data_IF_501817936903
#
_entry.id   IF_501817936903
#
_cell.length_a   1.000
_cell.length_b   1.000
_cell.length_c   1.000
_cell.angle_alpha   90.00
_cell.angle_beta   90.00
_cell.angle_gamma   90.00
#
_symmetry.space_group_name_H-M   'P 1'
#
loop_
_entity.id
_entity.type
_entity.pdbx_description
1 polymer ?
#
# COMPACT_ATOMS: atom_id res chain seq x y z
N UNK A 1 -14.04 -17.77 23.82
CA UNK A 1 -14.99 -17.12 24.57
C UNK A 1 -14.76 -15.54 25.14
N UNK A 2 -13.29 -15.28 24.74
CA UNK A 2 -12.86 -13.61 25.19
C UNK A 2 -12.76 -13.11 23.86
N UNK A 3 -12.76 -13.38 22.43
CA UNK A 3 -12.66 -12.94 21.11
C UNK A 3 -13.49 -11.94 20.82
N UNK A 4 -14.59 -11.40 21.44
CA UNK A 4 -15.58 -10.64 21.29
C UNK A 4 -15.12 -9.13 22.34
N UNK A 5 -14.40 -9.20 23.36
CA UNK A 5 -13.83 -8.05 24.34
C UNK A 5 -12.23 -7.79 23.32
N UNK A 6 -12.38 -5.90 23.73
CA UNK A 6 -11.14 -5.33 23.60
C UNK A 6 -10.07 -5.68 24.25
N UNK A 7 -8.75 -5.88 23.12
CA UNK A 7 -7.49 -6.62 24.35
C UNK A 7 -7.50 -5.63 25.53
N UNK A 8 -7.34 -4.14 25.02
CA UNK A 8 -7.69 -3.17 26.40
C UNK A 8 -5.98 -2.59 26.81
N UNK A 9 -5.69 -1.59 27.91
CA UNK A 9 -4.42 -1.13 27.67
C UNK A 9 -3.99 -1.45 28.64
N UNK A 10 -2.62 -1.85 29.04
CA UNK A 10 -1.30 -2.01 30.03
C UNK A 10 -2.10 -1.86 31.24
N UNK A 11 -2.43 -0.46 31.84
CA UNK A 11 -3.05 0.15 33.00
C UNK A 11 -4.79 -0.43 33.45
N UNK A 12 -4.90 -1.49 32.27
CA UNK A 12 -6.25 -1.40 32.70
C UNK A 12 -6.25 -3.57 33.69
N UNK A 13 -5.17 -3.79 33.98
CA UNK A 13 -4.73 -4.63 35.05
C UNK A 13 -4.73 -4.14 36.13
N UNK A 14 -4.20 -3.13 36.55
CA UNK A 14 -4.12 -2.53 37.75
C UNK A 14 -5.20 -1.53 37.79
N UNK A 15 -6.18 -1.39 37.42
CA UNK A 15 -6.74 0.06 37.45
C UNK A 15 -8.25 -0.56 38.38
N UNK A 16 -8.76 0.22 39.00
CA UNK A 16 -10.20 -0.22 40.18
C UNK A 16 -10.82 0.94 39.59
N UNK A 17 -11.99 0.88 39.31
CA UNK A 17 -12.87 -0.49 39.34
C UNK A 17 -11.94 -1.26 37.31
N UNK A 18 -11.50 -2.85 37.22
CA UNK A 18 -11.13 -3.49 36.60
C UNK A 18 -12.31 -3.22 35.28
N UNK A 19 -11.79 -2.65 33.87
CA UNK A 19 -12.74 -3.25 32.91
C UNK A 19 -13.12 -4.15 32.40
N UNK A 20 -13.34 -4.37 31.50
CA UNK A 20 -14.30 -5.55 30.59
C UNK A 20 -12.68 -5.81 29.47
N UNK A 21 -11.94 -5.84 29.61
CA UNK A 21 -11.13 -6.08 28.26
C UNK A 21 -10.51 -7.28 28.79
N UNK A 22 -9.70 -8.05 27.89
CA UNK A 22 -9.39 -9.16 27.94
C UNK A 22 -7.79 -9.38 28.78
N UNK A 23 -6.91 -8.01 28.60
CA UNK A 23 -5.75 -8.11 29.77
C UNK A 23 -6.22 -7.78 31.35
N UNK A 24 -7.83 -7.32 31.54
CA UNK A 24 -8.22 -6.80 32.84
C UNK A 24 -8.47 -8.31 33.56
N UNK A 25 -9.04 -9.17 32.68
CA UNK A 25 -9.67 -10.56 32.51
C UNK A 25 -8.58 -11.41 33.37
N UNK A 26 -7.56 -11.38 32.07
CA UNK A 26 -6.54 -12.45 32.53
C UNK A 26 -5.76 -12.22 33.56
N UNK A 27 -5.65 -10.72 33.50
CA UNK A 27 -4.56 -10.41 35.10
C UNK A 27 -5.63 -10.97 36.47
N UNK A 28 -7.15 -10.81 36.36
CA UNK A 28 -7.69 -11.47 37.56
C UNK A 28 -7.93 -12.71 37.88
N UNK A 29 -7.96 -13.44 36.19
CA UNK A 29 -7.76 -15.04 36.64
C UNK A 29 -6.39 -15.51 37.12
N UNK A 30 -5.25 -15.02 36.68
CA UNK A 30 -3.76 -15.02 37.10
C UNK A 30 -4.32 -14.67 38.44
N UNK A 31 -4.82 -13.63 39.11
CA UNK A 31 -4.59 -13.11 40.21
C UNK A 31 -4.81 -14.24 41.31
N UNK A 32 -6.38 -14.69 40.30
CA UNK A 32 -7.06 -15.66 41.74
C UNK A 32 -6.50 -16.86 41.46
N UNK A 33 -5.69 -17.39 40.49
CA UNK A 33 -5.02 -18.74 40.41
C UNK A 33 -3.61 -18.33 41.49
N UNK A 34 -3.03 -17.06 41.70
CA UNK A 34 -1.97 -16.73 42.75
C UNK A 34 -2.61 -17.23 44.15
N UNK A 35 -3.51 -16.59 44.38
CA UNK A 35 -4.37 -16.69 45.52
C UNK A 35 -4.41 -17.95 45.85
N UNK A 36 -5.31 -18.56 45.01
CA UNK A 36 -5.49 -19.94 45.08
C UNK A 36 -4.47 -21.00 45.97
N UNK A 37 -3.35 -20.74 45.41
CA UNK A 37 -2.35 -21.62 45.70
C UNK A 37 -0.95 -20.90 46.16
N UNK A 38 -0.65 -20.57 47.79
CA UNK A 38 0.04 -19.48 48.13
C UNK A 38 1.80 -20.33 48.48
N UNK A 39 1.15 -21.65 48.31
CA UNK A 39 2.07 -22.53 48.78
C UNK A 39 1.62 -23.55 47.69
N UNK A 40 3.06 -24.27 47.32
CA UNK A 40 3.04 -25.55 46.53
C UNK A 40 2.85 -27.24 47.38
N UNK A 41 2.12 -27.39 47.84
CA UNK A 41 2.40 -28.52 49.17
C UNK A 41 1.99 -30.40 48.13
N UNK A 42 1.24 -29.71 46.39
CA UNK A 42 1.23 -31.30 45.83
C UNK A 42 0.87 -30.60 44.18
N UNK A 43 0.53 -31.51 43.96
CA UNK A 43 0.71 -31.79 42.08
C UNK A 43 -0.62 -30.60 41.97
N UNK A 44 -1.74 -30.88 42.57
CA UNK A 44 -2.73 -29.60 42.45
C UNK A 44 -2.59 -28.36 42.89
N UNK A 45 -1.55 -27.92 43.48
CA UNK A 45 -1.15 -26.02 43.77
C UNK A 45 0.12 -26.16 42.77
N UNK A 46 0.60 -27.23 41.86
CA UNK A 46 1.19 -26.90 40.84
C UNK A 46 0.81 -26.22 39.67
N UNK A 47 -0.66 -27.40 39.50
CA UNK A 47 -1.50 -26.65 38.62
C UNK A 47 -1.95 -25.75 38.50
N UNK A 48 -2.81 -25.15 39.63
CA UNK A 48 -2.70 -23.90 39.77
C UNK A 48 -2.11 -22.50 39.15
N UNK A 49 -0.70 -22.95 39.75
CA UNK A 49 0.37 -22.09 39.66
C UNK A 49 1.01 -21.95 38.31
N UNK A 50 0.43 -23.08 37.61
CA UNK A 50 1.02 -23.37 35.78
C UNK A 50 -0.16 -22.49 35.62
N UNK A 51 -1.18 -22.93 35.69
CA UNK A 51 -2.53 -21.65 35.23
C UNK A 51 -2.56 -20.70 35.52
N UNK A 52 -1.99 -19.84 36.57
CA UNK A 52 -1.29 -18.58 36.61
C UNK A 52 -0.56 -17.80 35.84
N UNK A 53 0.55 -18.93 35.12
CA UNK A 53 1.64 -18.61 34.59
C UNK A 53 0.69 -18.18 33.11
N UNK A 54 0.17 -19.29 32.68
CA UNK A 54 -1.11 -18.97 31.44
C UNK A 54 -1.69 -18.15 31.16
N UNK A 55 -2.58 -17.64 32.56
CA UNK A 55 -3.18 -16.44 32.27
C UNK A 55 -2.24 -14.81 32.42
N UNK A 56 -1.35 -15.16 33.11
CA UNK A 56 -0.18 -14.06 33.13
C UNK A 56 -0.09 -13.85 31.45
N UNK A 57 0.69 -15.73 30.73
CA UNK A 57 1.44 -15.21 29.52
C UNK A 57 0.07 -14.28 28.43
N UNK A 58 -1.29 -14.72 28.97
CA UNK A 58 -2.34 -14.62 27.93
C UNK A 58 -2.46 -12.95 28.22
N UNK A 59 -2.71 -12.73 29.18
CA UNK A 59 -2.40 -11.26 29.29
C UNK A 59 -1.59 -10.54 29.31
N UNK A 60 -0.42 -10.96 28.60
CA UNK A 60 1.15 -10.11 28.57
C UNK A 60 1.98 -9.49 29.55
N UNK A 61 1.36 -10.51 31.07
CA UNK A 61 2.44 -10.13 32.27
C UNK A 61 3.96 -11.28 32.31
N UNK A 62 4.25 -11.08 31.25
CA UNK A 62 5.44 -11.90 30.63
C UNK A 62 6.96 -11.84 32.11
N UNK A 63 6.95 -10.89 32.96
CA UNK A 63 7.69 -10.57 34.00
C UNK A 63 7.54 -11.66 34.94
N UNK A 64 5.66 -11.27 35.34
CA UNK A 64 5.34 -11.74 36.03
C UNK A 64 5.35 -13.61 36.00
N UNK A 65 4.79 -13.93 35.07
CA UNK A 65 5.19 -15.17 34.76
C UNK A 65 6.49 -15.71 34.77
N UNK A 66 7.26 -14.76 34.47
CA UNK A 66 8.77 -15.64 34.96
C UNK A 66 9.34 -15.70 35.59
N UNK A 67 8.71 -14.60 36.63
CA UNK A 67 9.25 -14.64 38.17
C UNK A 67 8.80 -16.07 38.54
N UNK A 68 7.00 -16.44 38.66
CA UNK A 68 6.63 -17.37 39.19
C UNK A 68 6.82 -18.72 38.59
N UNK A 69 7.72 -18.83 37.14
CA UNK A 69 8.49 -20.12 36.81
C UNK A 69 9.36 -20.29 37.23
N UNK A 70 10.42 -18.84 37.65
CA UNK A 70 11.74 -19.68 38.55
C UNK A 70 11.61 -19.34 39.62
N UNK A 71 10.84 -19.32 40.82
CA UNK A 71 10.03 -19.54 41.86
C UNK A 71 9.34 -21.06 42.11
N UNK A 72 8.72 -21.59 40.71
CA UNK A 72 8.26 -22.88 40.72
C UNK A 72 9.32 -23.92 40.50
N UNK A 73 10.51 -23.26 39.66
CA UNK A 73 12.05 -24.04 39.34
C UNK A 73 12.55 -24.68 41.16
N UNK A 74 12.32 -23.52 41.38
CA UNK A 74 13.03 -23.20 43.11
C UNK A 74 12.47 -24.21 43.78
N UNK A 75 11.64 -24.15 43.94
CA UNK A 75 10.55 -25.07 45.02
C UNK A 75 10.29 -26.25 44.47
N UNK A 76 10.74 -26.96 43.75
CA UNK A 76 10.29 -28.09 43.10
C UNK A 76 11.55 -28.99 43.01
N UNK A 77 12.77 -28.18 42.91
CA UNK A 77 13.70 -28.64 42.40
C UNK A 77 14.65 -29.75 43.46
N UNK A 78 13.57 -29.78 44.68
CA UNK A 78 14.13 -30.84 45.90
C UNK A 78 13.28 -32.27 45.54
N UNK A 79 12.50 -32.34 44.30
CA UNK A 79 11.95 -33.55 44.11
C UNK A 79 13.37 -34.22 42.73
N UNK A 80 14.11 -33.80 42.04
CA UNK A 80 14.77 -34.41 41.39
C UNK A 80 13.55 -34.95 40.34
N UNK A 81 13.09 -34.13 39.70
CA UNK A 81 12.38 -34.38 38.70
C UNK A 81 12.37 -33.11 37.35
N UNK A 82 13.13 -32.87 36.69
CA UNK A 82 13.65 -32.14 34.67
C UNK A 82 11.90 -32.29 34.50
N UNK A 83 11.00 -31.26 34.66
CA UNK A 83 10.18 -31.02 34.34
C UNK A 83 9.40 -30.88 32.90
N UNK A 84 9.23 -31.64 31.80
CA UNK A 84 9.86 -31.47 30.02
C UNK A 84 8.55 -30.26 30.11
N UNK A 85 7.39 -29.44 30.81
CA UNK A 85 6.50 -29.02 30.22
C UNK A 85 6.82 -27.39 31.35
N UNK A 86 7.99 -27.27 32.09
CA UNK A 86 8.28 -26.03 32.58
C UNK A 86 9.60 -25.63 31.76
N UNK A 87 10.14 -26.68 31.07
CA UNK A 87 11.14 -26.31 29.74
C UNK A 87 10.54 -25.79 28.49
N UNK A 88 8.71 -26.49 28.25
CA UNK A 88 8.29 -26.03 27.25
C UNK A 88 7.58 -24.86 27.16
N UNK A 89 7.29 -24.44 28.50
CA UNK A 89 6.95 -23.03 28.91
C UNK A 89 7.53 -21.83 28.24
N UNK A 90 9.12 -22.21 29.12
CA UNK A 90 10.30 -21.72 29.03
C UNK A 90 10.63 -20.60 28.00
N UNK A 91 10.65 -22.17 26.94
CA UNK A 91 10.73 -21.88 25.86
C UNK A 91 9.60 -21.25 24.97
N UNK A 92 8.23 -20.70 25.62
CA UNK A 92 7.70 -19.83 24.97
C UNK A 92 7.66 -18.51 25.42
N UNK A 93 8.55 -18.54 26.70
CA UNK A 93 8.66 -17.08 26.90
C UNK A 93 10.05 -16.36 26.12
N UNK A 94 10.33 -15.99 24.94
CA UNK A 94 11.93 -15.53 24.58
C UNK A 94 12.37 -14.35 25.71
N UNK A 95 13.59 -14.17 25.84
CA UNK A 95 14.33 -13.27 26.49
C UNK A 95 14.21 -12.13 25.28
N UNK A 96 13.38 -11.04 25.77
CA UNK A 96 13.64 -10.05 24.54
C UNK A 96 12.37 -10.11 23.77
N UNK A 97 11.54 -8.85 23.56
CA UNK A 97 10.04 -8.78 23.18
C UNK A 97 9.94 -8.50 21.87
N UNK A 98 10.65 -9.49 21.19
CA UNK A 98 10.44 -9.23 19.52
C UNK A 98 9.05 -9.71 19.01
N UNK A 99 8.20 -10.72 19.10
CA UNK A 99 6.74 -10.74 19.01
C UNK A 99 5.98 -9.02 19.15
N UNK A 100 6.23 -8.63 20.44
CA UNK A 100 5.37 -7.70 20.36
C UNK A 100 6.36 -6.11 19.70
N UNK A 101 7.23 -6.36 19.75
CA UNK A 101 8.45 -5.27 18.78
C UNK A 101 7.85 -5.34 17.03
N UNK A 102 7.90 -6.49 16.64
CA UNK A 102 7.44 -7.10 15.56
C UNK A 102 5.58 -6.63 15.05
N UNK A 103 4.84 -7.02 16.13
CA UNK A 103 3.83 -5.79 16.16
C UNK A 103 3.41 -4.77 15.92
N UNK A 104 4.49 -4.26 17.10
CA UNK A 104 4.45 -2.31 16.94
C UNK A 104 5.05 -1.79 15.74
N UNK A 105 6.00 -2.71 14.95
CA UNK A 105 6.68 -2.46 13.76
C UNK A 105 5.27 -2.31 12.71
N UNK A 106 5.15 -3.33 12.73
CA UNK A 106 3.61 -3.30 11.92
C UNK A 106 2.51 -2.67 11.71
N UNK A 107 2.43 -2.22 13.16
CA UNK A 107 1.17 -1.47 12.96
C UNK A 107 1.68 0.12 13.56
N UNK A 108 2.60 0.16 13.63
CA UNK A 108 3.92 1.86 12.94
C UNK A 108 3.72 1.76 11.38
N UNK A 109 3.97 1.22 10.98
CA UNK A 109 4.29 1.10 9.37
C UNK A 109 2.66 0.95 8.52
N UNK A 110 1.85 0.41 9.33
CA UNK A 110 0.55 0.74 8.89
C UNK A 110 -0.16 2.17 8.91
N UNK A 111 0.28 2.52 10.23
CA UNK A 111 0.44 4.49 10.73
C UNK A 111 1.00 5.09 9.83
N UNK A 112 2.39 5.18 9.24
CA UNK A 112 3.08 5.46 8.43
C UNK A 112 2.67 5.96 7.16
N UNK A 113 1.83 4.25 6.43
CA UNK A 113 1.29 4.80 5.12
C UNK A 113 0.40 5.14 4.91
N UNK A 114 -0.61 5.04 6.21
CA UNK A 114 -1.63 6.21 6.13
C UNK A 114 -1.13 7.70 6.21
N UNK A 115 0.20 7.91 6.55
CA UNK A 115 0.45 9.78 6.46
C UNK A 115 1.14 9.59 5.40
N UNK A 116 1.43 8.32 4.00
CA UNK A 116 2.44 9.00 3.07
C UNK A 116 3.63 8.98 3.43
N UNK A 117 4.25 8.03 4.59
CA UNK A 117 5.69 8.04 4.48
C UNK A 117 5.93 6.50 4.16
N UNK A 118 5.72 6.33 3.32
CA UNK A 118 6.38 4.89 2.65
C UNK A 118 7.86 4.60 3.17
N UNK A 119 8.80 5.27 3.18
CA UNK A 119 10.14 4.73 3.52
C UNK A 119 10.92 4.22 4.76
N UNK A 120 9.56 5.03 5.74
CA UNK A 120 10.15 4.97 7.10
C UNK A 120 9.10 3.34 7.64
N UNK A 121 7.82 3.21 7.09
CA UNK A 121 7.08 1.82 6.93
C UNK A 121 7.76 0.67 5.99
N UNK A 122 8.77 0.95 5.25
CA UNK A 122 9.65 0.39 4.66
C UNK A 122 11.20 -0.49 5.67
N UNK A 123 11.37 0.62 6.35
CA UNK A 123 12.46 0.60 7.14
C UNK A 123 11.91 -0.78 8.50
N UNK A 124 10.69 -0.40 9.10
CA UNK A 124 9.52 -0.81 10.06
C UNK A 124 9.75 -2.35 9.60
N UNK A 125 9.17 -2.58 8.56
CA UNK A 125 8.87 -3.73 8.08
C UNK A 125 10.11 -4.69 7.87
N UNK A 126 11.03 -4.37 7.38
CA UNK A 126 12.44 -4.55 6.90
C UNK A 126 12.89 -4.90 8.21
N UNK A 127 12.97 -4.42 9.35
CA UNK A 127 13.30 -4.67 10.58
C UNK A 127 12.08 -6.07 11.44
N UNK A 128 11.23 -5.82 11.10
CA UNK A 128 10.24 -6.98 11.36
C UNK A 128 10.24 -8.43 11.11
N UNK A 129 10.40 -8.35 9.56
CA UNK A 129 10.91 -9.21 9.06
C UNK A 129 12.13 -10.02 9.32
N UNK A 130 12.89 -9.18 9.69
CA UNK A 130 14.49 -9.44 9.99
C UNK A 130 14.53 -10.23 11.47
N UNK A 131 13.72 -9.51 12.27
CA UNK A 131 13.63 -10.40 13.56
C UNK A 131 12.72 -11.90 13.79
N UNK A 132 11.39 -11.79 12.87
CA UNK A 132 10.96 -13.34 12.64
C UNK A 132 11.97 -14.24 11.74
N UNK A 133 12.72 -13.45 11.26
CA UNK A 133 13.68 -15.02 10.43
C UNK A 133 14.87 -15.15 11.10
N UNK A 134 14.96 -15.05 12.42
CA UNK A 134 15.84 -15.03 13.25
C UNK A 134 16.52 -16.45 13.99
N UNK A 135 17.34 -17.13 13.92
CA UNK A 135 17.18 -18.79 13.80
C UNK A 135 16.29 -19.10 15.11
N UNK A 136 16.34 -18.70 16.37
CA UNK A 136 15.78 -18.62 17.23
C UNK A 136 14.10 -18.95 17.62
N UNK A 137 13.41 -17.81 16.60
CA UNK A 137 11.95 -17.58 16.25
C UNK A 137 11.25 -17.99 15.25
N UNK A 138 11.92 -18.28 14.00
CA UNK A 138 11.08 -18.52 12.52
C UNK A 138 9.57 -18.47 12.74
N UNK A 139 8.85 -17.23 12.61
CA UNK A 139 7.87 -17.04 12.73
C UNK A 139 7.57 -16.83 11.44
N UNK A 140 7.46 -17.48 10.69
CA UNK A 140 7.42 -18.04 9.37
C UNK A 140 5.49 -17.27 8.55
N UNK A 141 5.09 -17.79 8.97
CA UNK A 141 3.66 -17.09 9.41
C UNK A 141 3.47 -15.54 9.36
N UNK A 142 3.99 -14.76 9.92
CA UNK A 142 4.59 -13.58 10.73
C UNK A 142 5.25 -13.09 9.29
N UNK A 143 6.65 -13.26 8.96
CA UNK A 143 7.44 -12.72 7.96
C UNK A 143 6.60 -12.93 6.34
N UNK A 144 5.68 -14.03 6.11
CA UNK A 144 4.58 -14.04 5.16
C UNK A 144 4.00 -12.64 4.99
N UNK A 145 3.19 -12.85 6.09
CA UNK A 145 2.23 -11.17 6.32
C UNK A 145 2.99 -9.96 6.03
N UNK A 146 3.85 -9.86 7.15
CA UNK A 146 4.94 -8.83 6.50
C UNK A 146 5.63 -8.55 4.95
N UNK A 147 5.99 -9.41 4.30
CA UNK A 147 6.37 -9.51 2.87
C UNK A 147 5.16 -8.88 2.22
N UNK A 148 4.17 -9.37 2.62
CA UNK A 148 2.71 -8.37 1.78
C UNK A 148 2.70 -6.75 2.12
N UNK A 149 2.38 -6.82 3.37
CA UNK A 149 2.62 -5.40 3.95
C UNK A 149 3.78 -4.56 3.19
N UNK A 150 4.85 -5.40 3.20
CA UNK A 150 6.29 -4.95 2.47
C UNK A 150 5.85 -4.94 1.02
N UNK A 151 5.36 -4.98 0.39
CA UNK A 151 5.21 -5.07 -1.18
C UNK A 151 4.29 -4.38 -1.24
N UNK A 152 3.18 -3.78 -0.81
CA UNK A 152 2.40 -2.88 -0.51
C UNK A 152 2.58 -1.79 -0.18
N UNK A 153 3.70 -1.24 0.80
CA UNK A 153 4.32 -0.14 1.05
C UNK A 153 5.36 0.02 -0.23
N UNK A 154 5.97 -0.74 -0.92
CA UNK A 154 6.89 -0.19 -2.20
C UNK A 154 5.88 0.06 -3.34
N UNK A 155 4.63 -0.53 -3.06
CA UNK A 155 3.53 0.03 -4.66
C UNK A 155 3.25 1.43 -4.50
N UNK A 156 3.30 2.22 -2.47
CA UNK A 156 2.29 2.89 -2.24
C UNK A 156 4.11 4.48 -2.90
N UNK A 157 5.05 3.68 -2.66
CA UNK A 157 6.36 4.49 -3.03
C UNK A 157 6.52 4.50 -4.90
N UNK A 158 5.86 3.72 -5.32
CA UNK A 158 6.17 3.18 -6.79
C UNK A 158 6.96 2.57 -7.12
N UNK A 159 7.56 2.02 -6.25
CA UNK A 159 8.85 0.81 -6.67
C UNK A 159 8.13 -0.51 -6.93
N UNK A 160 7.26 -0.35 -8.12
CA UNK A 160 6.63 -2.37 -8.95
C UNK A 160 7.37 -3.02 -8.67
N UNK A 161 8.45 -2.86 -9.29
CA UNK A 161 9.66 -4.17 -9.36
C UNK A 161 9.75 -4.50 -8.01
N UNK A 162 9.98 -3.96 -6.94
CA UNK A 162 10.54 -4.78 -5.56
C UNK A 162 9.52 -5.42 -4.61
N UNK A 163 7.88 -4.29 -5.20
CA UNK A 163 6.73 -5.05 -4.35
C UNK A 163 6.33 -6.27 -5.17
N UNK A 164 6.83 -6.54 -6.70
CA UNK A 164 6.57 -7.63 -7.29
C UNK A 164 7.19 -8.79 -6.46
N UNK A 165 8.51 -8.52 -6.55
CA UNK A 165 9.30 -9.50 -5.50
C UNK A 165 9.29 -9.90 -4.33
N UNK A 166 8.40 -8.77 -3.73
CA UNK A 166 7.94 -9.42 -2.24
C UNK A 166 6.90 -9.90 -2.52
N UNK A 167 5.91 -10.01 -3.14
CA UNK A 167 5.10 -10.60 -3.32
C UNK A 167 4.77 -12.09 -3.88
N UNK A 168 5.93 -12.25 -4.97
CA UNK A 168 6.06 -13.78 -5.35
C UNK A 168 6.57 -14.22 -4.09
N UNK A 169 7.71 -13.66 -3.28
CA UNK A 169 8.23 -14.91 -2.00
C UNK A 169 7.07 -15.03 -1.26
N UNK A 170 6.34 -13.99 -0.68
CA UNK A 170 4.78 -14.29 0.25
C UNK A 170 3.90 -15.26 -0.70
N UNK A 171 3.75 -15.35 -1.76
CA UNK A 171 2.87 -16.27 -2.38
C UNK A 171 3.96 -17.72 -2.52
N UNK A 172 4.99 -17.94 -2.90
CA UNK A 172 5.51 -19.43 -2.28
C UNK A 172 5.80 -19.56 -1.15
N UNK A 173 5.93 -19.04 -0.22
CA UNK A 173 5.64 -19.13 1.26
C UNK A 173 4.46 -19.69 1.89
N UNK A 174 3.30 -18.80 1.19
CA UNK A 174 2.06 -19.03 1.44
C UNK A 174 1.22 -20.74 0.92
N UNK A 175 2.17 -20.86 -0.57
CA UNK A 175 1.45 -21.93 -1.21
C UNK A 175 2.01 -23.29 -0.63
N UNK A 176 3.56 -23.26 -0.54
CA UNK A 176 3.77 -24.43 0.65
C UNK A 176 3.50 -24.26 1.73
N UNK A 177 3.12 -23.58 2.65
CA UNK A 177 1.98 -23.67 3.73
C UNK A 177 0.75 -23.88 4.02
N UNK A 178 0.12 -24.32 2.53
CA UNK A 178 -1.58 -24.09 2.34
C UNK A 178 -2.05 -22.82 3.09
N UNK A 179 -1.88 -21.93 3.02
CA UNK A 179 -2.14 -20.75 3.86
C UNK A 179 -2.71 -19.43 2.57
N UNK A 180 -4.35 -20.31 2.10
CA UNK A 180 -5.10 -19.62 0.92
C UNK A 180 -5.40 -18.16 1.83
N UNK A 181 -5.36 -17.71 2.66
CA UNK A 181 -5.88 -15.88 2.48
C UNK A 181 -4.59 -15.22 2.16
N UNK A 182 -3.29 -15.82 3.08
CA UNK A 182 -2.16 -14.96 2.63
C UNK A 182 -1.72 -15.53 0.94
N UNK A 183 -1.55 -16.28 0.48
CA UNK A 183 -1.82 -16.73 -0.76
C UNK A 183 -2.69 -15.90 -1.78
N UNK A 184 -3.89 -15.71 -1.36
CA UNK A 184 -4.88 -14.55 -2.15
C UNK A 184 -4.49 -13.16 -2.23
N UNK A 185 -4.06 -12.70 -0.77
CA UNK A 185 -3.34 -11.27 -0.51
C UNK A 185 -2.53 -11.19 -1.68
N UNK A 186 -1.63 -11.91 -1.87
CA UNK A 186 0.14 -11.80 -2.35
C UNK A 186 -0.35 -11.80 -3.89
N UNK A 187 -1.20 -12.99 -4.11
CA UNK A 187 -1.78 -12.65 -5.58
C UNK A 187 -2.37 -11.36 -6.14
N UNK A 188 -3.39 -10.71 -5.32
CA UNK A 188 -4.14 -9.98 -5.06
C UNK A 188 -2.63 -8.43 -5.24
N UNK A 189 -1.85 -8.16 -4.42
CA UNK A 189 -0.53 -7.36 -4.76
C UNK A 189 -0.18 -7.77 -6.03
N UNK A 190 -0.04 -8.94 -7.03
CA UNK A 190 0.51 -8.83 -8.43
C UNK A 190 -0.35 -8.58 -9.33
N UNK A 191 -1.38 -8.51 -8.79
CA UNK A 191 -2.48 -7.92 -9.74
C UNK A 191 -2.65 -6.42 -9.85
N UNK A 192 -1.98 -6.03 -8.71
CA UNK A 192 -2.01 -4.44 -8.47
C UNK A 192 -0.63 -4.20 -9.88
N UNK A 193 0.31 -4.98 -9.61
CA UNK A 193 1.76 -4.95 -9.93
C UNK A 193 1.94 -5.28 -11.67
N UNK A 194 0.83 -6.13 -12.02
CA UNK A 194 0.73 -6.27 -13.56
C UNK A 194 -0.06 -5.06 -13.99
N UNK A 195 -1.51 -4.42 -13.07
CA UNK A 195 -1.68 -3.27 -13.69
C UNK A 195 -0.95 -2.20 -13.92
N UNK A 196 -0.01 -1.93 -12.83
CA UNK A 196 0.87 -0.91 -12.71
C UNK A 196 1.87 -0.84 -14.45
N UNK A 197 1.92 -2.12 -14.42
CA UNK A 197 3.20 -2.58 -15.96
C UNK A 197 1.98 -2.50 -17.52
N UNK A 198 1.07 -2.07 -17.00
CA UNK A 198 -0.24 -2.55 -18.29
C UNK A 198 -0.42 -3.75 -18.72
N UNK A 199 0.08 -4.88 -18.22
CA UNK A 199 -0.26 -6.44 -18.13
C UNK A 199 -1.82 -6.81 -17.85
N UNK A 200 -3.17 -6.47 -18.36
CA UNK A 200 -4.05 -6.44 -17.71
C UNK A 200 -4.61 -7.29 -18.13
N UNK A 201 -4.39 -8.38 -19.04
CA UNK A 201 -4.40 -9.95 -19.55
C UNK A 201 -4.28 -10.88 -18.21
N UNK A 202 -3.00 -10.26 -18.09
CA UNK A 202 -2.50 -11.44 -16.96
C UNK A 202 -2.82 -10.75 -15.60
N UNK A 203 -3.05 -9.49 -15.44
CA UNK A 203 -3.56 -9.17 -13.80
C UNK A 203 -5.12 -9.97 -14.29
N UNK A 204 -5.79 -10.08 -14.77
CA UNK A 204 -7.08 -10.80 -14.91
C UNK A 204 -6.67 -11.71 -14.55
N UNK A 205 -6.00 -13.36 -15.31
CA UNK A 205 -5.69 -14.55 -15.06
C UNK A 205 -5.29 -14.56 -13.39
N UNK A 206 -4.55 -13.60 -13.20
CA UNK A 206 -3.87 -13.38 -11.36
C UNK A 206 -4.96 -13.29 -10.95
N UNK A 207 -6.06 -12.05 -10.79
CA UNK A 207 -7.17 -11.87 -9.86
C UNK A 207 -7.99 -13.16 -10.19
N UNK A 208 -8.62 -13.92 -10.89
CA UNK A 208 -9.50 -15.61 -11.09
C UNK A 208 -8.85 -16.13 -10.20
N UNK A 209 -7.00 -16.45 -9.52
CA UNK A 209 -6.55 -17.26 -8.68
C UNK A 209 -6.70 -16.77 -7.57
N UNK A 210 -6.82 -15.89 -7.30
CA UNK A 210 -6.67 -15.01 -5.98
C UNK A 210 -7.50 -15.04 -5.52
N UNK A 211 -9.22 -15.17 -6.50
CA UNK A 211 -10.28 -15.01 -6.10
C UNK A 211 -10.67 -16.83 -5.34
N UNK A 212 -10.14 -17.48 -6.48
CA UNK A 212 -10.25 -19.07 -6.17
C UNK A 212 -9.80 -19.43 -4.41
N UNK A 213 -8.48 -18.34 -4.50
CA UNK A 213 -8.01 -18.87 -3.16
C UNK A 213 -8.86 -18.11 -1.61
N UNK A 214 -9.23 -16.63 -1.94
CA UNK A 214 -10.19 -16.17 -1.14
C UNK A 214 -11.74 -16.88 -0.80
N UNK A 215 -11.97 -17.37 -2.04
CA UNK A 215 -13.28 -17.64 -1.74
C UNK A 215 -13.33 -20.03 -1.09
N UNK A 216 -12.23 -20.10 -1.24
CA UNK A 216 -11.83 -21.51 -0.33
C UNK A 216 -11.74 -21.20 1.17
N UNK A 217 -11.56 -20.15 1.56
CA UNK A 217 -11.50 -19.99 2.83
C UNK A 217 -12.51 -19.28 3.80
N UNK A 218 -13.08 -19.52 5.05
CA UNK A 218 -14.08 -19.07 5.89
C UNK A 218 -13.20 -18.51 7.07
N UNK A 219 -11.76 -18.46 6.60
CA UNK A 219 -11.01 -17.69 7.58
C UNK A 219 -11.09 -16.04 7.82
N UNK A 220 -11.38 -15.56 8.71
CA UNK A 220 -11.52 -14.23 9.30
C UNK A 220 -10.64 -13.14 8.50
N UNK A 221 -11.03 -12.21 7.93
CA UNK A 221 -10.65 -11.19 6.63
C UNK A 221 -10.30 -11.95 5.27
N UNK A 222 -10.67 -13.07 5.21
CA UNK A 222 -10.89 -13.50 3.36
C UNK A 222 -12.21 -12.75 2.97
N UNK A 223 -13.44 -12.44 3.63
CA UNK A 223 -13.89 -11.24 2.80
C UNK A 223 -13.68 -9.81 2.48
N UNK A 224 -12.71 -9.36 3.63
CA UNK A 224 -12.10 -7.90 3.61
C UNK A 224 -11.01 -8.27 2.39
N UNK A 225 -10.34 -9.10 2.27
CA UNK A 225 -9.22 -9.24 1.14
C UNK A 225 -10.08 -9.58 -0.03
N UNK A 226 -10.82 -10.14 -0.21
CA UNK A 226 -11.94 -10.13 -1.35
C UNK A 226 -12.11 -8.86 -1.67
N UNK A 227 -12.62 -7.66 -1.02
CA UNK A 227 -13.13 -6.61 -1.52
C UNK A 227 -11.73 -5.85 -1.75
N UNK A 228 -10.84 -5.57 -1.27
CA UNK A 228 -9.20 -5.39 -1.97
C UNK A 228 -8.96 -5.79 -3.23
N UNK A 229 -9.45 -6.83 -3.61
CA UNK A 229 -8.96 -7.62 -4.56
C UNK A 229 -10.02 -7.09 -5.53
N UNK A 230 -11.46 -6.95 -5.34
CA UNK A 230 -12.44 -6.30 -6.39
C UNK A 230 -12.40 -5.07 -6.67
N UNK A 231 -11.39 -4.20 -5.65
CA UNK A 231 -10.80 -2.80 -6.23
C UNK A 231 -9.78 -2.84 -7.22
N UNK A 232 -8.87 -3.47 -7.23
CA UNK A 232 -8.25 -4.15 -8.25
C UNK A 232 -8.45 -4.75 -9.54
N UNK A 233 -9.42 -5.79 -9.77
CA UNK A 233 -10.04 -5.97 -10.11
C UNK A 233 -10.77 -4.65 -11.09
N UNK A 234 -11.50 -3.84 -10.58
CA UNK A 234 -12.59 -2.91 -11.14
C UNK A 234 -11.44 -2.14 -12.03
N UNK A 235 -10.13 -1.61 -11.44
CA UNK A 235 -9.50 -0.72 -12.05
C UNK A 235 -9.06 -1.33 -13.42
N UNK A 236 -8.33 -2.64 -13.24
CA UNK A 236 -8.03 -3.50 -14.71
C UNK A 236 -9.62 -3.87 -15.31
N UNK A 237 -10.40 -3.94 -14.87
CA UNK A 237 -11.53 -3.73 -16.10
C UNK A 237 -11.62 -2.54 -16.83
N UNK A 238 -11.50 -1.50 -15.71
CA UNK A 238 -11.91 -0.03 -16.81
C UNK A 238 -10.80 0.57 -17.51
N UNK A 239 -9.64 -0.17 -17.36
CA UNK A 239 -8.11 0.44 -18.00
C UNK A 239 -8.40 -0.57 -19.57
N UNK A 240 -9.06 -1.47 -19.47
CA UNK A 240 -9.41 -2.47 -20.86
C UNK A 240 -10.32 -1.80 -21.25
N UNK A 241 -11.43 -0.57 -21.06
CA UNK A 241 -12.07 0.14 -21.84
C UNK A 241 -14.11 -0.45 -21.26
N UNK A 242 -13.97 -1.26 -20.49
CA UNK A 242 -14.86 -1.80 -19.75
C UNK A 242 -15.49 -1.19 -18.99
N UNK A 243 -15.88 0.22 -19.19
CA UNK A 243 -16.11 1.14 -18.16
C UNK A 243 -17.73 0.45 -17.21
N UNK A 244 -18.69 0.43 -18.06
CA UNK A 244 -19.67 -0.24 -17.51
C UNK A 244 -19.40 -1.80 -16.46
N UNK A 245 -19.23 -2.43 -16.80
CA UNK A 245 -18.48 -3.57 -16.11
C UNK A 245 -17.98 -3.05 -14.69
N UNK A 246 -17.12 -2.51 -15.02
CA UNK A 246 -15.93 -2.04 -13.86
C UNK A 246 -17.02 -0.92 -12.70
N UNK A 247 -17.96 -0.46 -12.99
CA UNK A 247 -18.90 0.80 -12.62
C UNK A 247 -19.77 -0.39 -11.71
N UNK A 248 -20.18 -1.58 -12.66
CA UNK A 248 -20.87 -2.11 -11.45
C UNK A 248 -20.26 -3.34 -9.88
N UNK A 249 -18.98 -3.84 -10.31
CA UNK A 249 -18.20 -4.03 -9.43
C UNK A 249 -17.70 -3.39 -8.18
N UNK A 250 -17.62 -1.76 -8.52
CA UNK A 250 -17.42 -0.92 -7.69
C UNK A 250 -18.55 -0.24 -6.60
N UNK A 251 -20.34 -0.44 -7.54
CA UNK A 251 -21.23 -0.60 -6.50
C UNK A 251 -21.39 -1.51 -5.67
N UNK A 252 -21.21 -2.59 -6.08
CA UNK A 252 -21.27 -4.08 -5.24
C UNK A 252 -20.43 -3.99 -4.49
N UNK A 253 -19.09 -3.88 -4.16
CA UNK A 253 -17.98 -3.78 -3.18
C UNK A 253 -18.57 -2.38 -2.59
N UNK A 254 -18.69 -1.57 -2.69
CA UNK A 254 -19.06 -0.02 -1.86
C UNK A 254 -20.39 -0.88 -1.05
N UNK A 255 -21.24 -1.27 -1.52
CA UNK A 255 -21.86 -1.79 -0.95
C UNK A 255 -22.18 -2.94 0.46
N UNK A 256 -20.83 -3.84 0.01
CA UNK A 256 -21.24 -4.81 0.78
C UNK A 256 -19.81 -4.26 1.66
N UNK A 257 -18.85 -3.45 1.79
CA UNK A 257 -17.97 -2.78 2.24
C UNK A 257 -19.17 -1.64 3.86
N UNK A 258 -19.65 -1.36 3.24
CA UNK A 258 -20.63 -0.56 3.88
C UNK A 258 -21.48 -1.31 5.06
N UNK A 259 -21.87 -2.68 4.78
CA UNK A 259 -22.44 -3.57 5.57
C UNK A 259 -21.61 -4.34 6.78
N UNK A 260 -20.30 -4.49 6.06
CA UNK A 260 -19.16 -4.96 7.14
C UNK A 260 -18.39 -3.81 8.00
N UNK A 261 -19.43 -2.31 8.02
CA UNK A 261 -18.58 -1.21 8.79
C UNK A 261 -17.36 -0.43 8.19
N UNK A 262 -17.12 -1.17 7.23
CA UNK A 262 -15.34 -1.21 6.59
C UNK A 262 -15.31 0.19 5.98
N UNK A 263 -15.09 1.23 7.07
CA UNK A 263 -15.12 2.44 6.47
C UNK A 263 -14.36 2.54 5.35
N UNK A 264 -12.71 2.57 5.24
CA UNK A 264 -11.69 2.63 4.66
C UNK A 264 -11.89 2.34 3.31
N UNK A 265 -12.41 1.09 3.21
CA UNK A 265 -12.63 0.24 1.80
C UNK A 265 -14.06 1.13 1.02
N UNK A 266 -15.01 1.20 1.78
CA UNK A 266 -15.99 2.26 1.46
C UNK A 266 -15.93 3.49 1.07
N UNK A 267 -14.56 4.53 1.73
CA UNK A 267 -13.95 5.28 1.20
C UNK A 267 -12.73 5.09 -0.27
N UNK A 268 -12.29 3.76 -0.46
CA UNK A 268 -11.51 3.26 -1.39
C UNK A 268 -12.39 3.20 -2.85
N UNK A 269 -13.87 2.16 -2.43
CA UNK A 269 -14.38 2.64 -3.39
C UNK A 269 -15.51 3.60 -3.98
N UNK A 270 -15.60 4.61 -3.35
CA UNK A 270 -16.02 5.65 -3.66
C UNK A 270 -15.29 6.54 -4.63
N UNK A 271 -13.82 6.77 -4.02
CA UNK A 271 -12.98 7.44 -4.85
C UNK A 271 -12.38 6.63 -6.16
N UNK A 272 -12.38 5.31 -6.41
CA UNK A 272 -12.31 4.82 -7.61
C UNK A 272 -13.24 4.85 -8.75
N UNK A 273 -14.58 4.99 -8.09
CA UNK A 273 -15.64 5.46 -8.68
C UNK A 273 -15.70 7.38 -8.86
N UNK A 274 -15.14 7.63 -8.33
CA UNK A 274 -15.38 9.23 -8.63
C UNK A 274 -14.22 8.95 -10.01
N UNK A 275 -13.17 8.36 -9.59
CA UNK A 275 -12.34 8.32 -11.36
C UNK A 275 -12.37 7.39 -12.19
N UNK A 276 -13.61 6.94 -11.99
CA UNK A 276 -14.37 6.23 -13.35
C UNK A 276 -15.07 6.83 -14.19
N UNK A 277 -15.93 8.05 -12.93
CA UNK A 277 -17.00 8.86 -13.36
C UNK A 277 -15.94 10.44 -14.86
N UNK A 278 -14.70 10.58 -14.11
CA UNK A 278 -13.92 11.07 -15.18
C UNK A 278 -13.90 10.58 -16.90
N UNK A 279 -13.62 9.16 -16.08
CA UNK A 279 -13.15 8.45 -17.49
C UNK A 279 -14.61 8.15 -18.38
N UNK A 280 -15.96 8.19 -17.78
CA UNK A 280 -17.26 8.75 -18.21
C UNK A 280 -17.64 9.86 -19.25
N UNK A 281 -16.64 10.94 -19.00
CA UNK A 281 -17.06 12.46 -19.10
C UNK A 281 -18.15 12.11 -18.26
N UNK A 282 -18.66 12.41 -16.88
CA UNK A 282 -19.35 12.47 -16.27
C UNK A 282 -18.52 13.59 -14.63
N UNK A 283 -18.04 14.60 -15.05
CA UNK A 283 -17.30 15.37 -14.28
C UNK A 283 -18.05 16.08 -13.15
N UNK A 284 -19.12 16.42 -13.44
CA UNK A 284 -20.45 16.24 -12.13
C UNK A 284 -20.35 15.33 -11.19
N UNK A 285 -20.25 14.42 -11.07
CA UNK A 285 -20.73 12.95 -10.36
C UNK A 285 -19.30 12.73 -9.97
N UNK A 286 -18.45 12.65 -10.86
CA UNK A 286 -16.89 12.76 -10.58
C UNK A 286 -16.37 13.76 -8.99
N UNK A 287 -17.13 14.79 -8.94
CA UNK A 287 -16.78 16.24 -8.46
C UNK A 287 -17.36 15.42 -6.81
N UNK A 288 -19.32 15.17 -7.03
CA UNK A 288 -19.90 14.98 -5.90
C UNK A 288 -19.20 13.72 -4.70
N UNK A 289 -18.43 12.98 -5.65
CA UNK A 289 -17.96 11.62 -4.58
C UNK A 289 -16.73 11.85 -4.60
N UNK A 290 -15.85 12.39 -5.35
CA UNK A 290 -14.27 13.11 -4.73
C UNK A 290 -13.96 14.03 -3.93
N UNK A 291 -15.59 14.77 -3.26
CA UNK A 291 -15.35 15.80 -2.30
C UNK A 291 -16.16 15.37 -1.23
N UNK A 292 -17.36 14.04 -1.06
CA UNK A 292 -17.15 13.01 0.00
C UNK A 292 -16.00 12.36 0.63
N UNK A 293 -15.38 11.84 -0.58
CA UNK A 293 -14.29 10.85 0.05
C UNK A 293 -13.00 11.72 0.54
N UNK A 294 -12.92 13.08 0.31
CA UNK A 294 -12.15 14.05 0.38
C UNK A 294 -12.32 14.62 2.47
N UNK A 295 -13.65 14.44 3.01
CA UNK A 295 -14.02 14.49 4.14
C UNK A 295 -14.08 12.87 4.65
N UNK A 296 -13.79 11.74 4.26
CA UNK A 296 -13.85 10.72 4.82
C UNK A 296 -12.28 10.24 5.19
N UNK A 297 -11.64 10.92 4.30
CA UNK A 297 -9.85 10.85 4.19
C UNK A 297 -9.52 12.09 5.60
N UNK A 298 -10.17 12.74 5.57
CA UNK A 298 -9.86 13.51 6.63
C UNK A 298 -10.18 13.43 7.88
N UNK A 299 -11.46 12.73 8.22
CA UNK A 299 -12.13 11.76 8.85
C UNK A 299 -11.12 10.81 9.82
N UNK A 300 -10.58 9.98 8.43
CA UNK A 300 -9.78 8.60 9.20
C UNK A 300 -8.23 9.03 9.24
N UNK A 301 -8.21 10.04 8.98
CA UNK A 301 -6.41 10.44 8.93
C UNK A 301 -5.67 9.68 7.57
N UNK A 302 -6.29 9.20 6.55
CA UNK A 302 -5.94 8.77 5.47
C UNK A 302 -5.18 9.61 4.25
N UNK A 303 -3.93 9.97 4.22
CA UNK A 303 -3.13 11.00 3.44
C UNK A 303 -3.26 10.58 2.12
N UNK A 304 -3.20 9.76 1.68
CA UNK A 304 -3.13 8.51 0.38
C UNK A 304 -4.77 8.94 -0.43
N UNK A 305 -5.69 8.68 0.09
CA UNK A 305 -6.81 8.77 0.11
C UNK A 305 -7.74 9.91 -0.03
N UNK A 306 -7.03 11.14 0.80
CA UNK A 306 -7.51 12.29 0.37
C UNK A 306 -6.93 12.84 -0.65
N UNK A 307 -5.35 12.48 -1.01
CA UNK A 307 -4.41 12.86 -2.05
C UNK A 307 -4.98 12.95 -3.24
N UNK A 308 -5.23 11.46 -3.44
CA UNK A 308 -6.28 10.51 -4.86
C UNK A 308 -7.60 11.36 -4.79
N UNK A 309 -8.35 11.77 -4.13
CA UNK A 309 -9.84 12.13 -3.95
C UNK A 309 -9.70 13.90 -4.19
N UNK A 310 -8.18 14.50 -3.74
CA UNK A 310 -8.20 16.18 -4.18
C UNK A 310 -7.55 16.17 -5.58
N UNK A 311 -7.01 14.87 -5.94
CA UNK A 311 -6.37 14.96 -7.57
C UNK A 311 -7.67 14.56 -8.60
N UNK A 312 -8.98 13.95 -8.25
CA UNK A 312 -9.81 13.61 -8.84
C UNK A 312 -10.58 14.93 -8.89
N UNK A 313 -10.55 15.18 -7.86
CA UNK A 313 -11.64 16.66 -7.58
C UNK A 313 -11.14 17.55 -8.57
N UNK A 314 -9.98 18.16 -8.57
CA UNK A 314 -9.20 19.00 -9.79
C UNK A 314 -9.25 18.83 -11.13
N UNK A 315 -9.66 17.94 -11.08
CA UNK A 315 -9.48 17.01 -12.72
C UNK A 315 -11.40 17.32 -13.17
N UNK A 316 -12.01 16.93 -12.27
CA UNK A 316 -13.72 17.35 -12.12
C UNK A 316 -14.15 18.62 -12.45
N UNK A 317 -13.20 19.52 -11.89
CA UNK A 317 -13.18 21.19 -11.46
C UNK A 317 -13.25 21.57 -12.94
N UNK A 318 -11.61 21.19 -13.27
CA UNK A 318 -11.63 21.36 -15.00
C UNK A 318 -12.16 20.91 -16.52
N UNK A 319 -13.07 19.69 -15.56
CA UNK A 319 -13.62 18.90 -16.96
C UNK A 319 -15.15 19.29 -16.99
N UNK A 320 -15.60 20.89 -16.09
CA UNK A 320 -16.91 21.31 -16.04
C UNK A 320 -17.31 22.29 -17.27
N UNK A 321 -16.73 23.41 -17.20
CA UNK A 321 -16.93 24.16 -17.82
C UNK A 321 -15.42 25.09 -18.19
N UNK A 322 -14.15 25.28 -17.82
CA UNK A 322 -13.23 25.86 -17.93
C UNK A 322 -13.51 27.08 -17.17
N UNK A 323 -14.56 27.57 -16.57
CA UNK A 323 -14.90 28.80 -16.52
C UNK A 323 -13.80 29.47 -14.85
N UNK A 324 -13.68 30.93 -14.62
CA UNK A 324 -12.37 30.98 -13.66
C UNK A 324 -13.03 30.71 -12.44
N UNK A 325 -13.91 30.63 -11.99
CA UNK A 325 -14.32 30.18 -10.71
C UNK A 325 -14.06 28.16 -10.47
N UNK A 326 -14.25 27.72 -11.71
CA UNK A 326 -13.47 26.07 -11.73
C UNK A 326 -12.32 26.55 -11.84
N UNK A 327 -11.50 26.89 -12.16
CA UNK A 327 -10.06 27.11 -11.92
C UNK A 327 -9.53 27.41 -10.85
N UNK A 328 -10.11 28.12 -10.58
CA UNK A 328 -9.96 28.23 -8.68
C UNK A 328 -10.23 27.35 -8.02
N UNK A 329 -11.39 26.37 -7.99
CA UNK A 329 -11.87 25.65 -7.35
C UNK A 329 -10.74 24.01 -7.39
N UNK A 330 -10.56 24.05 -8.94
CA UNK A 330 -9.15 22.85 -9.39
C UNK A 330 -8.13 23.67 -8.78
N UNK A 331 -7.54 24.59 -8.58
CA UNK A 331 -5.99 25.02 -7.73
C UNK A 331 -6.70 24.86 -6.04
N UNK A 332 -7.61 25.67 -5.63
CA UNK A 332 -7.84 25.10 -4.33
C UNK A 332 -7.65 23.14 -3.93
N UNK A 333 -8.33 22.44 -4.54
CA UNK A 333 -8.43 20.98 -4.57
C UNK A 333 -6.66 20.38 -4.97
N UNK A 334 -6.33 20.98 -5.51
CA UNK A 334 -4.81 20.47 -5.62
C UNK A 334 -4.13 20.68 -4.68
N UNK A 335 -4.00 22.20 -4.29
CA UNK A 335 -3.52 22.30 -2.96
C UNK A 335 -3.44 21.19 -1.84
N UNK A 336 -5.02 20.85 -2.21
CA UNK A 336 -5.07 19.62 -0.36
C UNK A 336 -4.34 18.42 -0.99
N UNK A 337 -4.13 17.94 -2.61
CA UNK A 337 -3.51 16.83 -3.07
C UNK A 337 -1.84 17.02 -2.38
N UNK A 338 -1.01 18.37 -2.46
CA UNK A 338 -0.07 18.48 -1.79
C UNK A 338 0.15 18.47 -0.45
N UNK A 339 0.86 17.16 0.23
CA UNK A 339 0.67 17.13 1.71
C UNK A 339 1.99 16.47 1.96
N UNK A 340 3.63 17.17 1.32
CA UNK A 340 4.99 17.28 2.10
C UNK A 340 5.75 18.82 1.77
N UNK A 341 6.42 19.08 2.63
CA UNK A 341 7.28 20.23 1.58
C UNK A 341 9.16 19.63 2.20
N UNK A 342 8.95 19.18 0.83
CA UNK A 342 10.75 19.63 0.25
C UNK A 342 11.02 18.36 -1.09
N UNK A 343 11.35 18.95 -2.27
CA UNK A 343 12.11 18.72 -2.87
C UNK A 343 11.97 19.69 -4.16
N UNK A 344 12.03 20.85 -3.86
CA UNK A 344 11.51 22.07 -4.70
C UNK A 344 12.27 22.33 -6.42
N UNK A 345 13.60 22.22 -6.25
CA UNK A 345 14.33 22.32 -7.63
C UNK A 345 14.25 21.18 -8.51
N UNK A 346 14.28 19.93 -8.12
CA UNK A 346 14.54 18.19 -9.04
C UNK A 346 12.73 18.45 -9.33
N UNK A 347 11.80 18.36 -8.63
CA UNK A 347 10.24 18.74 -9.07
C UNK A 347 10.30 19.52 -10.65
N UNK A 348 10.87 20.81 -10.31
CA UNK A 348 9.90 21.82 -11.63
C UNK A 348 11.26 21.44 -12.61
N UNK A 349 12.26 20.85 -12.78
CA UNK A 349 13.14 20.44 -13.20
C UNK A 349 12.57 19.23 -14.24
N UNK A 350 11.95 18.24 -13.59
CA UNK A 350 11.49 17.10 -13.86
C UNK A 350 10.23 17.35 -15.29
N UNK A 351 9.42 18.66 -14.29
CA UNK A 351 8.30 19.13 -14.90
C UNK A 351 8.26 19.54 -16.17
N UNK A 352 9.86 20.70 -16.15
CA UNK A 352 9.86 21.12 -17.60
C UNK A 352 9.96 20.13 -18.70
N UNK A 353 11.43 18.85 -18.12
CA UNK A 353 11.67 18.24 -19.04
C UNK A 353 10.74 17.48 -19.68
N UNK A 354 8.91 16.99 -18.47
CA UNK A 354 8.09 16.51 -19.30
C UNK A 354 7.33 17.69 -20.54
N UNK A 355 8.06 18.56 -20.55
CA UNK A 355 7.40 19.35 -21.45
C UNK A 355 6.35 20.76 -20.44
N UNK A 356 6.40 20.75 -19.82
CA UNK A 356 5.22 22.21 -18.60
C UNK A 356 6.23 23.13 -19.65
N UNK A 357 5.29 24.26 -19.44
CA UNK A 357 5.85 25.56 -20.06
C UNK A 357 6.32 26.71 -19.08
N UNK A 358 5.72 26.84 -17.85
CA UNK A 358 6.31 27.30 -16.87
C UNK A 358 6.31 26.35 -15.16
N UNK A 359 7.30 27.04 -14.66
CA UNK A 359 7.06 26.08 -13.09
C UNK A 359 7.06 27.36 -12.31
N UNK A 360 6.57 27.12 -11.15
CA UNK A 360 6.20 28.49 -9.84
C UNK A 360 5.90 27.04 -8.75
N UNK A 361 6.55 27.83 -7.72
CA UNK A 361 6.87 27.76 -6.65
C UNK A 361 5.57 27.13 -5.97
N UNK A 362 5.17 26.04 -4.92
CA UNK A 362 4.03 25.52 -4.32
C UNK A 362 3.20 26.28 -3.14
N UNK A 363 4.22 27.81 -2.55
CA UNK A 363 3.58 28.23 -1.86
C UNK A 363 3.54 29.88 -2.25
N UNK A 364 3.78 30.55 -3.88
CA UNK A 364 3.32 31.16 -4.36
C UNK A 364 2.15 32.06 -4.02
N UNK A 365 1.99 33.01 -3.89
CA UNK A 365 0.79 33.62 -3.98
C UNK A 365 -0.41 33.70 -5.11
N UNK A 366 -1.65 33.28 -5.42
CA UNK A 366 -2.57 33.68 -5.82
C UNK A 366 -2.45 34.49 -7.03
N UNK A 367 -2.07 35.59 -6.97
CA UNK A 367 -1.73 37.02 -7.94
C UNK A 367 -1.00 36.43 -8.92
N UNK A 368 0.64 35.73 -7.93
CA UNK A 368 1.34 35.07 -9.31
C UNK A 368 1.11 33.87 -9.98
N UNK A 369 0.60 32.89 -9.83
CA UNK A 369 -0.02 31.99 -10.48
C UNK A 369 -0.91 32.66 -11.45
N UNK A 370 -1.84 33.39 -11.37
CA UNK A 370 -2.25 34.61 -12.66
C UNK A 370 -1.64 34.97 -13.63
N UNK A 371 -0.52 35.84 -12.83
CA UNK A 371 0.26 36.54 -13.49
C UNK A 371 1.62 35.54 -14.81
N UNK A 372 1.26 33.96 -14.55
CA UNK A 372 2.21 33.47 -14.58
C UNK A 372 1.48 32.54 -16.00
N UNK A 373 0.14 32.30 -15.56
CA UNK A 373 -1.11 31.78 -16.63
C UNK A 373 -0.84 33.31 -17.60
N UNK A 374 -0.93 34.37 -17.57
CA UNK A 374 -1.37 35.53 -18.46
C UNK A 374 0.17 35.33 -19.27
N UNK A 375 1.32 35.26 -18.60
CA UNK A 375 2.71 35.15 -19.37
C UNK A 375 2.61 34.09 -20.07
N UNK A 376 2.36 32.64 -19.75
CA UNK A 376 1.91 31.63 -20.84
C UNK A 376 1.29 31.55 -21.86
N UNK A 377 0.08 32.46 -21.76
CA UNK A 377 -0.83 32.62 -22.99
C UNK A 377 -0.16 33.63 -24.26
N UNK A 378 0.69 34.57 -23.20
CA UNK A 378 0.82 35.80 -24.03
C UNK A 378 2.75 35.20 -24.62
N UNK A 379 2.91 33.95 -24.47
CA UNK A 379 4.15 32.98 -25.41
C UNK A 379 5.42 33.12 -24.14
N UNK A 380 5.57 33.87 -22.91
CA UNK A 380 6.40 33.41 -22.23
C UNK A 380 6.57 32.90 -20.92
N UNK A 381 7.41 32.04 -20.29
CA UNK A 381 7.83 31.36 -19.61
C UNK A 381 8.18 32.59 -18.45
N UNK A 382 7.42 31.77 -17.29
CA UNK A 382 7.96 32.18 -15.91
C UNK A 382 8.32 30.70 -14.93
N UNK A 383 10.10 31.03 -14.64
CA UNK A 383 10.33 30.30 -14.13
C UNK A 383 11.19 30.95 -12.39
N UNK A 384 10.81 29.59 -11.28
CA UNK A 384 11.70 30.35 -10.00
C UNK A 384 13.36 30.89 -10.59
N UNK A 385 14.24 31.71 -10.04
CA UNK A 385 15.26 32.18 -10.53
C UNK A 385 16.34 30.85 -9.79
N UNK A 386 15.98 29.62 -8.85
CA UNK A 386 16.81 28.96 -8.64
C UNK A 386 16.60 27.51 -9.52
N UNK A 387 15.34 27.75 -10.25
CA UNK A 387 15.18 26.60 -11.27
C UNK A 387 16.51 27.07 -12.24
N UNK A 388 16.09 28.45 -12.78
CA UNK A 388 16.65 28.95 -13.89
C UNK A 388 17.82 28.67 -13.88
N UNK A 389 18.65 29.11 -12.30
CA UNK A 389 19.97 28.52 -12.05
C UNK A 389 20.71 27.54 -12.21
N UNK A 390 19.82 26.43 -11.58
CA UNK A 390 19.93 25.26 -11.91
C UNK A 390 19.94 24.16 -13.21
N UNK A 391 19.04 25.39 -14.00
CA UNK A 391 19.16 25.05 -15.72
C UNK A 391 20.48 25.52 -16.38
N UNK A 392 21.00 26.85 -15.65
CA UNK A 392 22.26 27.58 -16.26
C UNK A 392 23.55 27.73 -15.80
N UNK A 393 23.62 26.77 -14.78
CA UNK A 393 24.84 26.63 -14.15
C UNK A 393 25.43 25.07 -14.86
N UNK A 394 26.75 25.25 -15.50
CA UNK A 394 27.45 24.46 -16.17
C UNK A 394 27.96 23.35 -15.75
N UNK A 395 27.24 22.05 -15.66
CA UNK A 395 28.30 20.83 -15.02
C UNK A 395 27.01 20.38 -13.97
N UNK A 396 25.70 21.12 -13.70
CA UNK A 396 25.12 20.63 -12.45
C UNK A 396 24.25 19.66 -12.89
N UNK A 397 23.58 20.26 -14.17
CA UNK A 397 22.40 18.98 -14.64
C UNK A 397 23.04 18.90 -16.16
N UNK A 398 24.15 17.26 -15.94
CA UNK A 398 24.18 16.56 -18.08
C UNK A 398 22.42 16.65 -17.74
N UNK A 399 22.41 17.30 -19.10
CA UNK A 399 20.50 16.94 -19.79
C UNK A 399 21.02 15.72 -20.16
N UNK A 400 19.66 14.67 -19.30
CA UNK A 400 19.70 13.12 -19.91
C UNK A 400 19.80 13.41 -21.41
N UNK A 401 20.36 12.82 -21.79
CA UNK A 401 20.85 12.39 -23.39
C UNK A 401 19.49 11.67 -23.46
N UNK A 402 18.62 11.75 -24.40
CA UNK A 402 17.36 10.81 -25.13
C UNK A 402 17.44 9.49 -24.25
N UNK A 403 17.14 9.78 -23.57
CA UNK A 403 17.32 8.30 -22.87
C UNK A 403 17.07 7.17 -24.19
N UNK A 404 17.44 6.08 -24.64
CA UNK A 404 17.66 5.07 -25.98
C UNK A 404 16.34 4.54 -25.47
N UNK A 405 15.85 4.36 -26.21
CA UNK A 405 14.52 3.62 -26.11
C UNK A 405 15.25 1.90 -25.40
N UNK A 406 14.22 1.54 -25.07
CA UNK A 406 14.31 0.33 -23.79
C UNK A 406 14.92 -0.54 -25.56
N UNK A 407 15.63 -1.81 -25.07
CA UNK A 407 16.08 -3.16 -26.34
C UNK A 407 14.59 -3.21 -26.91
N UNK A 408 13.29 -3.15 -25.63
CA UNK A 408 11.95 -3.90 -26.25
C UNK A 408 11.52 -2.69 -27.29
N UNK A 409 11.57 -1.29 -26.60
CA UNK A 409 11.02 -0.28 -27.62
C UNK A 409 11.92 -0.31 -28.82
N UNK A 410 12.85 -0.67 -28.75
CA UNK A 410 13.87 -0.30 -30.39
C UNK A 410 13.39 -1.97 -31.10
N UNK A 411 12.91 -2.95 -30.06
CA UNK A 411 12.32 -4.23 -30.89
C UNK A 411 11.09 -3.59 -32.06
N UNK A 412 10.01 -2.67 -31.04
CA UNK A 412 8.64 -2.19 -31.39
C UNK A 412 9.42 -1.05 -32.70
N UNK A 413 10.22 -0.94 -32.56
CA UNK A 413 10.79 0.05 -33.94
C UNK A 413 11.53 -0.80 -35.01
N UNK A 414 11.68 -1.47 -34.89
CA UNK A 414 12.34 -2.43 -35.68
C UNK A 414 11.06 -3.04 -36.89
N UNK A 415 10.93 -3.88 -35.77
CA UNK A 415 8.80 -4.31 -36.59
C UNK A 415 8.62 -3.28 -36.99
N UNK A 416 8.13 -2.52 -36.73
CA UNK A 416 7.33 -1.44 -37.51
C UNK A 416 8.38 -0.82 -38.65
N UNK A 417 9.44 -0.93 -38.44
CA UNK A 417 10.74 -0.48 -40.12
C UNK A 417 10.26 -1.37 -40.78
N UNK A 418 10.20 -2.82 -40.56
CA UNK A 418 9.76 -4.10 -41.67
C UNK A 418 8.14 -4.28 -41.94
N UNK A 419 7.99 -3.22 -41.45
CA UNK A 419 6.00 -3.31 -42.00
C UNK A 419 5.23 -3.94 -41.47
N UNK A 420 5.58 -4.35 -40.34
CA UNK A 420 4.50 -5.18 -39.38
C UNK A 420 3.31 -3.62 -38.62
N UNK A 421 2.21 -3.98 -38.59
CA UNK A 421 1.35 -3.06 -38.39
C UNK A 421 1.24 -2.92 -36.71
N UNK A 422 0.40 -2.00 -36.22
CA UNK A 422 0.62 -1.73 -34.78
C UNK A 422 -0.11 -3.35 -33.48
N UNK A 423 -0.94 -3.82 -34.70
CA UNK A 423 -1.75 -5.27 -33.94
C UNK A 423 -0.82 -5.93 -33.92
N UNK A 424 0.16 -6.54 -35.20
CA UNK A 424 1.10 -7.48 -35.05
C UNK A 424 2.03 -7.39 -33.91
N UNK A 425 2.72 -6.09 -33.58
CA UNK A 425 3.62 -5.77 -32.65
C UNK A 425 2.88 -5.85 -31.41
N UNK A 426 1.56 -5.32 -30.83
CA UNK A 426 0.66 -5.67 -29.71
C UNK A 426 0.23 -7.21 -29.78
N UNK A 427 0.32 -8.02 -30.50
CA UNK A 427 0.27 -9.24 -29.96
C UNK A 427 1.57 -9.97 -29.83
N UNK A 428 2.71 -9.83 -30.68
CA UNK A 428 4.09 -10.47 -29.88
C UNK A 428 4.54 -9.81 -29.03
N UNK A 429 3.95 -8.75 -28.74
CA UNK A 429 4.14 -8.27 -27.34
C UNK A 429 3.60 -8.16 -26.08
N UNK A 430 2.60 -9.03 -26.50
CA UNK A 430 1.63 -9.32 -25.09
C UNK A 430 0.70 -7.82 -24.78
N UNK A 431 0.63 -7.38 -25.71
CA UNK A 431 -0.09 -5.96 -25.65
C UNK A 431 -1.64 -5.73 -26.30
N UNK A 432 -2.86 -5.29 -25.52
CA UNK A 432 -3.89 -5.29 -26.83
C UNK A 432 -3.37 -3.81 -27.59
N UNK A 433 -4.16 -3.50 -28.78
CA UNK A 433 -3.99 -2.98 -29.55
C UNK A 433 -3.96 -1.20 -29.09
N UNK A 434 -4.94 -1.33 -28.27
CA UNK A 434 -4.91 -0.10 -28.16
C UNK A 434 -4.36 0.33 -26.97
N UNK A 435 -3.22 -0.62 -26.42
CA UNK A 435 -2.28 -0.46 -25.34
C UNK A 435 -1.32 0.11 -26.57
N UNK A 436 -0.71 -0.59 -27.31
CA UNK A 436 0.12 -0.79 -27.99
C UNK A 436 0.60 1.01 -28.76
N UNK A 437 -1.15 1.00 -29.33
CA UNK A 437 -1.55 2.72 -29.72
C UNK A 437 -0.68 3.74 -28.49
N UNK A 438 -1.30 3.34 -27.52
CA UNK A 438 -0.85 4.65 -26.26
C UNK A 438 0.49 4.26 -26.30
N UNK A 439 1.42 3.27 -25.67
CA UNK A 439 2.89 2.92 -25.73
C UNK A 439 3.52 3.50 -27.01
N UNK A 440 3.49 3.37 -27.82
CA UNK A 440 4.01 3.86 -29.23
C UNK A 440 3.84 5.26 -29.03
N UNK A 441 2.75 5.84 -28.94
CA UNK A 441 2.29 7.30 -28.80
C UNK A 441 3.47 7.87 -27.40
N UNK A 442 3.25 7.29 -26.42
CA UNK A 442 4.51 8.11 -25.34
C UNK A 442 5.73 7.39 -25.79
N UNK A 443 6.07 6.49 -26.48
CA UNK A 443 7.91 6.49 -27.03
C UNK A 443 7.52 7.59 -28.36
N UNK A 444 7.12 7.82 -29.26
CA UNK A 444 6.90 8.89 -29.70
C UNK A 444 7.64 10.42 -28.98
N UNK A 445 6.52 10.41 -27.90
CA UNK A 445 6.55 11.54 -27.51
C UNK A 445 8.15 11.76 -27.09
N UNK A 446 8.40 10.66 -26.21
CA UNK A 446 9.80 10.92 -25.44
C UNK A 446 10.72 11.33 -26.60
N UNK A 447 10.83 10.30 -28.15
CA UNK A 447 11.44 10.77 -28.89
C UNK A 447 11.46 12.11 -29.25
N UNK A 448 10.72 12.71 -29.68
CA UNK A 448 10.36 14.18 -29.77
C UNK A 448 9.60 13.66 -31.17
N UNK A 449 8.92 12.68 -31.55
CA UNK A 449 8.56 12.31 -32.98
C UNK A 449 6.94 12.40 -33.29
N UNK A 450 6.63 13.31 -34.24
CA UNK A 450 4.92 13.59 -34.03
C UNK A 450 4.15 12.13 -34.89
N UNK A 451 5.10 11.71 -35.14
CA UNK A 451 4.06 10.36 -36.07
C UNK A 451 5.16 9.34 -36.12
N UNK A 452 4.65 8.06 -36.63
CA UNK A 452 5.35 6.88 -37.11
C UNK A 452 6.72 7.17 -38.27
N UNK A 453 6.65 7.49 -39.04
CA UNK A 453 7.75 8.12 -39.72
C UNK A 453 8.58 8.41 -39.60
N UNK A 454 8.61 9.69 -38.63
CA UNK A 454 9.35 10.41 -37.92
C UNK A 454 10.04 9.87 -36.80
N UNK A 455 9.34 9.24 -36.19
CA UNK A 455 10.27 8.15 -35.30
C UNK A 455 11.14 7.23 -35.90
N UNK A 456 10.77 6.71 -36.69
CA UNK A 456 11.63 5.79 -37.75
C UNK A 456 12.97 6.07 -37.93
N UNK A 457 12.76 7.39 -38.88
CA UNK A 457 13.43 8.03 -38.95
C UNK A 457 14.78 8.91 -38.30
N UNK A 458 13.97 9.12 -37.23
CA UNK A 458 15.10 10.12 -35.83
C UNK A 458 15.68 8.79 -35.07
N UNK A 459 15.33 7.14 -35.13
CA UNK A 459 15.96 6.27 -35.02
C UNK A 459 17.13 6.14 -35.61
N UNK A 460 16.73 5.92 -36.94
CA UNK A 460 18.03 5.36 -37.87
C UNK A 460 18.83 6.44 -37.92
N UNK A 461 18.29 8.29 -37.61
CA UNK A 461 19.45 8.46 -37.59
C UNK A 461 20.49 8.94 -36.77
N UNK A 462 19.81 8.09 -35.09
CA UNK A 462 20.90 8.13 -34.41
C UNK A 462 21.21 6.76 -33.82
N UNK A 463 21.53 6.20 -34.97
CA UNK A 463 22.08 4.62 -35.04
C UNK A 463 21.28 3.54 -34.35
N UNK A 464 19.95 3.63 -33.86
CA UNK A 464 19.34 3.09 -32.79
C UNK A 464 18.49 1.38 -33.82
N UNK A 465 18.63 1.55 -35.10
CA UNK A 465 18.19 0.47 -36.25
C UNK A 465 19.04 0.55 -37.29
#
# INVERSE_FOLDING_TARGET
MLDGLDLGFAADRTREPRPLTRRALYALAADYFAASAPQVLGEEDMIRRLAEVEMRLAGGERDKAGEVMAWLDTTWSHEQRANPWLAQLRARVPMEDDYLDVQNLSSRAMTLLNQDDPDTAIDDLEEAIEICLRPDLLLHLSACDLAIQLGGAHLQRGDCATAGERYTYALDEAEEGDLHLLAGQARGGLVRCLYEHGKFKDALREYKRAKAHLDRGDEPGATGSSLVLELAHAAVVAATGRLGPAEEVLDQGRRKAGELGQRHLTGAFIGQRATLCLDMGRPGRARELATHVLDLGMQMNNVPLRREAAIVLAQAYLGMDGSADSLRAAQAAANHAVLRPDDAVTTHVRALAAGAVAAVPRDVQPSAVRATVESVVAGRTVLPIDVLRGLTTPGAVTPPEAVPPSPRELGWLRELSTGATVADVADRAGYSERMMFRLLRELYTRMRAGNRTEALLLARERGWL
#
